data_IF_873524926388
#
_entry.id   IF_873524926388
#
_cell.length_a   1.000
_cell.length_b   1.000
_cell.length_c   1.000
_cell.angle_alpha   90.00
_cell.angle_beta   90.00
_cell.angle_gamma   90.00
#
_symmetry.space_group_name_H-M   'P 1'
#
loop_
_entity.id
_entity.type
_entity.pdbx_description
1 polymer ?
#
# COMPACT_ATOMS: atom_id res chain seq x y z
N UNK A 1 -58.99 -47.45 -20.81
CA UNK A 1 -58.10 -46.33 -21.69
C UNK A 1 -57.95 -44.97 -21.18
N UNK A 2 -59.24 -44.38 -20.18
CA UNK A 2 -59.02 -43.31 -20.02
C UNK A 2 -58.55 -42.58 -18.42
N UNK A 3 -58.03 -43.22 -17.76
CA UNK A 3 -57.84 -43.06 -15.89
C UNK A 3 -56.04 -43.03 -16.32
N UNK A 4 -55.13 -43.98 -17.78
CA UNK A 4 -53.92 -43.24 -17.41
C UNK A 4 -53.42 -42.00 -18.29
N UNK A 5 -54.36 -41.64 -19.03
CA UNK A 5 -54.08 -40.14 -19.52
C UNK A 5 -54.21 -39.08 -19.03
N UNK A 6 -55.21 -39.15 -17.79
CA UNK A 6 -55.47 -38.33 -16.45
C UNK A 6 -54.24 -38.31 -15.75
N UNK A 7 -53.45 -39.16 -15.21
CA UNK A 7 -52.03 -39.06 -14.16
C UNK A 7 -50.95 -38.42 -15.07
N UNK A 8 -50.82 -38.91 -16.03
CA UNK A 8 -49.77 -38.18 -17.07
C UNK A 8 -49.84 -36.72 -17.11
N UNK A 9 -50.99 -36.34 -17.37
CA UNK A 9 -50.71 -34.94 -17.19
C UNK A 9 -50.53 -34.11 -16.37
N UNK A 10 -50.98 -34.60 -15.07
CA UNK A 10 -50.69 -34.33 -13.29
C UNK A 10 -49.24 -33.88 -12.91
N UNK A 11 -48.76 -34.86 -13.48
CA UNK A 11 -46.90 -35.33 -13.89
C UNK A 11 -46.50 -34.18 -14.50
N UNK A 12 -46.95 -33.92 -15.71
CA UNK A 12 -46.27 -32.96 -16.15
C UNK A 12 -46.68 -31.07 -16.07
N UNK A 13 -47.88 -30.99 -15.32
CA UNK A 13 -48.17 -30.22 -14.25
C UNK A 13 -47.03 -30.09 -13.45
N UNK A 14 -47.21 -30.71 -12.57
CA UNK A 14 -46.63 -30.53 -11.24
C UNK A 14 -44.75 -30.65 -11.77
N UNK A 15 -44.37 -31.28 -12.70
CA UNK A 15 -43.16 -31.06 -13.09
C UNK A 15 -42.50 -29.55 -13.75
N UNK A 16 -43.63 -29.14 -14.47
CA UNK A 16 -43.63 -27.66 -14.65
C UNK A 16 -43.37 -26.43 -13.39
N UNK A 17 -43.40 -26.49 -12.82
CA UNK A 17 -44.47 -25.77 -11.43
C UNK A 17 -43.03 -25.90 -10.74
N UNK A 18 -42.04 -26.70 -10.51
CA UNK A 18 -40.52 -26.75 -9.79
C UNK A 18 -39.56 -26.50 -11.02
N UNK A 19 -39.51 -26.34 -12.19
CA UNK A 19 -38.72 -25.45 -13.17
C UNK A 19 -38.52 -24.15 -13.02
N UNK A 20 -39.57 -23.34 -12.50
CA UNK A 20 -39.24 -22.16 -11.85
C UNK A 20 -38.71 -21.70 -10.36
N UNK A 21 -37.12 -22.65 -10.33
CA UNK A 21 -36.80 -22.10 -8.82
C UNK A 21 -36.20 -20.82 -9.55
N UNK A 22 -36.47 -20.09 -8.90
CA UNK A 22 -36.20 -18.63 -8.70
C UNK A 22 -34.28 -18.63 -9.33
N UNK A 23 -34.07 -18.06 -10.24
CA UNK A 23 -32.77 -17.40 -10.41
C UNK A 23 -33.28 -16.00 -9.00
N UNK A 24 -33.14 -16.92 -7.55
CA UNK A 24 -32.49 -15.78 -7.07
C UNK A 24 -31.48 -15.16 -7.23
N UNK A 25 -32.01 -13.41 -7.40
CA UNK A 25 -30.57 -13.15 -7.05
C UNK A 25 -29.84 -13.28 -6.03
N UNK A 26 -28.89 -13.73 -6.60
CA UNK A 26 -27.39 -14.03 -5.19
C UNK A 26 -27.67 -12.71 -4.39
N UNK A 27 -28.19 -12.85 -3.28
CA UNK A 27 -28.61 -11.78 -2.05
C UNK A 27 -27.09 -12.33 -1.89
N UNK A 28 -25.96 -11.26 -2.14
CA UNK A 28 -24.92 -10.31 -1.49
C UNK A 28 -25.36 -10.37 -0.27
N UNK A 29 -24.81 -11.65 0.99
CA UNK A 29 -24.74 -11.32 2.04
C UNK A 29 -24.09 -10.46 2.30
N UNK A 30 -24.72 -9.75 3.45
CA UNK A 30 -24.07 -8.36 3.91
C UNK A 30 -22.56 -8.27 3.81
N UNK A 31 -21.46 -9.64 4.32
CA UNK A 31 -20.42 -9.54 4.26
C UNK A 31 -19.52 -9.26 3.08
N UNK A 32 -20.31 -9.33 1.88
CA UNK A 32 -19.74 -9.11 0.47
C UNK A 32 -19.77 -7.56 -0.32
N UNK A 33 -20.12 -6.89 0.36
CA UNK A 33 -20.08 -5.51 -0.01
C UNK A 33 -19.44 -4.62 1.09
N UNK A 34 -18.92 -3.30 0.40
CA UNK A 34 -18.21 -2.60 1.06
C UNK A 34 -18.24 -1.07 0.46
N UNK A 35 -18.91 -0.57 1.03
CA UNK A 35 -19.32 1.01 0.66
C UNK A 35 -18.87 1.90 1.52
N UNK A 36 -17.62 3.06 0.50
CA UNK A 36 -17.07 3.70 0.68
C UNK A 36 -16.87 5.08 0.08
N UNK A 37 -17.39 5.73 -0.12
CA UNK A 37 -17.51 7.44 -0.34
C UNK A 37 -16.19 8.15 -0.92
N UNK A 38 -16.12 7.98 -2.43
CA UNK A 38 -15.40 8.86 -3.24
C UNK A 38 -15.70 9.49 -3.89
N UNK A 39 -14.38 10.15 -4.63
CA UNK A 39 -14.23 10.80 -5.50
C UNK A 39 -14.69 10.17 -7.40
N UNK A 40 -14.98 10.50 -8.54
CA UNK A 40 -14.94 9.41 -9.57
C UNK A 40 -13.41 9.72 -9.61
N UNK A 41 -12.44 8.58 -10.30
CA UNK A 41 -11.37 8.69 -10.92
C UNK A 41 -11.57 9.09 -12.21
N UNK A 42 -10.32 9.36 -12.89
CA UNK A 42 -10.07 9.96 -14.12
C UNK A 42 -10.06 8.65 -15.29
N UNK A 43 -10.61 8.36 -15.93
CA UNK A 43 -9.94 7.48 -17.14
C UNK A 43 -8.66 7.17 -16.83
N UNK A 44 -7.74 8.31 -17.35
CA UNK A 44 -5.97 7.80 -17.57
C UNK A 44 -5.58 7.61 -16.40
N UNK A 45 -6.18 7.94 -15.06
CA UNK A 45 -5.28 7.27 -14.03
C UNK A 45 -6.17 5.61 -13.98
N UNK A 46 -7.40 5.24 -14.44
CA UNK A 46 -7.57 3.53 -14.37
C UNK A 46 -7.01 3.09 -15.66
N UNK A 47 -6.83 3.33 -16.40
CA UNK A 47 -5.78 3.33 -17.21
C UNK A 47 -4.37 3.15 -16.84
N UNK A 48 -3.96 3.90 -16.38
CA UNK A 48 -2.57 3.60 -15.85
C UNK A 48 -2.47 2.26 -14.16
N UNK A 49 -3.22 2.90 -13.59
CA UNK A 49 -3.64 1.50 -12.38
C UNK A 49 -3.58 0.22 -12.82
N UNK A 50 -4.45 -0.66 -13.93
CA UNK A 50 -4.48 -1.41 -14.42
C UNK A 50 -3.46 -2.29 -15.29
N UNK A 51 -2.27 -0.88 -15.75
CA UNK A 51 -1.02 -1.07 -16.17
C UNK A 51 0.64 -1.44 -15.39
N UNK A 52 0.39 -0.49 -14.72
CA UNK A 52 1.15 -0.55 -13.53
C UNK A 52 1.10 -1.92 -12.39
N UNK A 53 -0.33 -2.13 -12.11
CA UNK A 53 -0.60 -3.59 -11.40
C UNK A 53 0.33 -4.45 -11.58
N UNK A 54 -0.11 -4.90 -13.47
CA UNK A 54 0.64 -6.22 -13.69
C UNK A 54 2.24 -6.31 -13.21
N UNK A 55 2.81 -4.92 -13.11
CA UNK A 55 4.39 -4.69 -13.31
C UNK A 55 4.71 -4.53 -11.91
N UNK A 56 3.90 -4.19 -10.88
CA UNK A 56 4.27 -4.37 -9.69
C UNK A 56 4.13 -5.90 -8.89
N UNK A 57 3.16 -6.38 -9.61
CA UNK A 57 3.02 -7.34 -8.97
C UNK A 57 3.64 -8.66 -9.51
N UNK A 58 4.91 -8.35 -10.37
CA UNK A 58 5.86 -9.28 -11.02
C UNK A 58 6.84 -10.15 -9.62
N UNK A 59 7.53 -9.07 -9.09
CA UNK A 59 8.25 -9.41 -7.74
C UNK A 59 7.36 -10.53 -6.54
N UNK A 60 6.34 -10.04 -6.83
CA UNK A 60 5.47 -10.53 -5.62
C UNK A 60 4.96 -12.10 -6.02
N UNK A 61 4.72 -12.38 -7.56
CA UNK A 61 4.23 -13.49 -7.73
C UNK A 61 5.71 -14.50 -7.64
N UNK A 62 6.60 -13.95 -7.45
CA UNK A 62 7.90 -14.92 -7.68
C UNK A 62 8.30 -15.43 -6.41
N UNK A 63 7.75 -13.89 -5.29
CA UNK A 63 8.00 -14.58 -3.91
C UNK A 63 7.30 -13.88 -2.98
N UNK A 64 6.04 -14.27 -2.96
CA UNK A 64 4.71 -13.97 -2.18
C UNK A 64 4.76 -13.61 -0.78
N UNK A 65 5.75 -15.05 -0.24
CA UNK A 65 5.60 -14.50 1.36
C UNK A 65 6.46 -13.25 1.91
N UNK A 66 7.21 -12.79 0.81
CA UNK A 66 8.35 -11.44 1.58
C UNK A 66 7.71 -10.58 1.32
N UNK A 67 6.61 -10.62 0.89
CA UNK A 67 5.52 -9.51 0.23
C UNK A 67 4.38 -9.42 1.45
N UNK A 68 4.23 -10.33 2.28
CA UNK A 68 3.05 -10.59 2.95
C UNK A 68 1.80 -11.12 2.69
N UNK A 69 2.50 -11.56 1.43
CA UNK A 69 0.92 -12.71 0.63
C UNK A 69 1.28 -14.19 0.29
N UNK A 70 0.44 -15.29 0.53
CA UNK A 70 -0.01 -16.17 0.70
C UNK A 70 0.57 -16.83 -1.04
N UNK A 71 1.35 -17.86 -1.45
CA UNK A 71 1.37 -17.93 -3.13
C UNK A 71 -0.52 -18.67 -3.46
N UNK A 72 -0.89 -18.93 -3.10
CA UNK A 72 -1.90 -19.73 -3.61
C UNK A 72 -2.71 -18.66 -4.14
N UNK A 73 -2.56 -17.54 -3.37
CA UNK A 73 -3.93 -16.74 -3.28
C UNK A 73 -3.29 -15.14 -4.98
N UNK A 74 -1.69 -14.99 -4.65
CA UNK A 74 -1.54 -14.23 -5.93
C UNK A 74 -1.72 -13.83 -7.01
N UNK A 75 -1.49 -15.40 -7.79
CA UNK A 75 -2.09 -15.35 -9.09
C UNK A 75 -3.41 -15.23 -9.73
N UNK A 76 -4.42 -14.76 -8.09
CA UNK A 76 -5.78 -14.85 -8.75
C UNK A 76 -6.32 -13.45 -8.01
N UNK A 77 -5.13 -12.58 -7.36
CA UNK A 77 -5.47 -11.13 -7.01
C UNK A 77 -6.70 -10.32 -8.29
N UNK A 78 -7.84 -9.62 -7.65
CA UNK A 78 -8.13 -8.83 -8.46
C UNK A 78 -8.33 -7.62 -8.15
N UNK A 79 -8.41 -6.59 -9.03
CA UNK A 79 -8.53 -5.10 -8.83
C UNK A 79 -10.17 -4.75 -8.42
N UNK A 80 -10.57 -4.67 -7.34
CA UNK A 80 -11.22 -3.96 -6.69
C UNK A 80 -12.02 -2.27 -7.27
N UNK A 81 -12.60 -1.39 -7.09
CA UNK A 81 -13.31 -0.17 -7.51
C UNK A 81 -12.44 0.55 -6.20
N UNK A 82 -11.42 1.44 -7.56
CA UNK A 82 -10.85 2.74 -6.70
C UNK A 82 -12.08 3.81 -5.16
N UNK A 83 -11.29 3.67 -4.52
CA UNK A 83 -11.48 4.83 -3.43
C UNK A 83 -10.20 6.11 -3.36
N UNK A 84 -10.93 7.38 -2.95
CA UNK A 84 -9.83 8.44 -2.73
C UNK A 84 -9.67 8.56 -1.06
N UNK A 85 -8.40 9.39 -0.38
CA UNK A 85 -8.10 9.61 0.61
C UNK A 85 -8.73 10.40 1.00
N UNK A 86 -9.46 10.92 2.23
CA UNK A 86 -9.57 12.25 2.36
C UNK A 86 -8.52 12.89 3.70
N UNK A 87 -8.16 13.89 3.94
CA UNK A 87 -7.28 14.41 4.73
C UNK A 87 -8.16 15.58 5.68
N UNK A 88 -7.99 15.61 6.95
CA UNK A 88 -8.20 16.25 7.87
C UNK A 88 -7.21 17.69 8.30
N UNK A 89 -7.54 18.67 8.16
CA UNK A 89 -6.32 19.48 8.32
C UNK A 89 -7.69 21.06 8.67
N UNK A 90 -7.28 22.04 9.19
CA UNK A 90 -7.97 23.04 9.72
C UNK A 90 -9.35 22.72 10.11
N UNK A 91 -9.71 21.81 10.60
CA UNK A 91 -11.15 21.52 11.14
C UNK A 91 -11.58 21.09 10.05
N UNK A 92 -10.89 20.64 8.92
CA UNK A 92 -12.35 20.49 7.59
C UNK A 92 -11.47 19.14 6.88
N UNK A 93 -12.48 18.22 6.23
CA UNK A 93 -12.06 17.43 5.82
C UNK A 93 -12.20 17.61 4.37
N UNK A 94 -11.08 17.08 3.49
CA UNK A 94 -11.12 17.21 1.98
C UNK A 94 -10.82 16.61 1.45
N UNK A 95 -10.84 16.43 0.28
CA UNK A 95 -10.73 15.39 -0.40
C UNK A 95 -9.46 15.57 -1.17
N UNK A 96 -8.75 14.10 -1.46
CA UNK A 96 -7.81 14.79 -2.10
C UNK A 96 -7.56 13.74 -3.41
N UNK A 97 -6.48 13.50 -4.15
CA UNK A 97 -6.01 13.59 -6.05
C UNK A 97 -5.28 11.91 -5.09
N UNK A 98 -5.57 11.11 -3.86
CA UNK A 98 -4.96 9.97 -3.89
C UNK A 98 -5.59 8.61 -3.61
N UNK A 99 -5.81 7.83 -4.73
CA UNK A 99 -6.76 6.80 -4.75
C UNK A 99 -5.87 5.07 -4.51
N UNK A 100 -6.71 4.98 -3.79
CA UNK A 100 -6.42 3.29 -3.06
C UNK A 100 -7.03 2.38 -3.85
N UNK A 101 -6.82 1.56 -4.50
CA UNK A 101 -7.21 0.35 -4.84
C UNK A 101 -6.85 -0.96 -4.54
N UNK A 102 -8.37 -2.01 -4.31
CA UNK A 102 -8.32 -2.72 -3.34
C UNK A 102 -7.56 -4.01 -4.34
N UNK A 103 -6.65 -5.15 -3.51
CA UNK A 103 -6.59 -5.73 -3.90
C UNK A 103 -7.13 -7.48 -3.61
N UNK A 104 -7.80 -7.88 -4.38
CA UNK A 104 -8.85 -8.93 -4.10
C UNK A 104 -8.12 -9.82 -3.85
N UNK A 105 -8.78 -11.37 -3.23
CA UNK A 105 -8.50 -12.30 -3.29
C UNK A 105 -10.27 -12.80 -2.50
N UNK A 106 -11.14 -13.55 -3.64
CA UNK A 106 -12.44 -13.33 -3.35
C UNK A 106 -12.94 -12.29 -2.85
N UNK A 107 -13.62 -12.54 -2.01
CA UNK A 107 -14.12 -10.70 -1.50
C UNK A 107 -13.37 -10.41 -0.32
N UNK A 108 -11.87 -11.45 -0.30
CA UNK A 108 -11.19 -10.49 0.95
C UNK A 108 -10.18 -9.71 0.45
N UNK A 109 -9.88 -8.17 0.84
CA UNK A 109 -9.00 -7.16 0.79
C UNK A 109 -8.00 -7.78 1.22
N UNK A 110 -6.49 -8.09 0.58
CA UNK A 110 -5.10 -8.65 0.44
C UNK A 110 -4.20 -7.79 0.65
N UNK A 111 -4.44 -6.25 -0.21
CA UNK A 111 -3.44 -5.65 0.09
C UNK A 111 -4.32 -4.04 -0.85
N UNK A 112 -3.29 -2.99 -0.85
CA UNK A 112 -3.88 -1.85 -1.88
C UNK A 112 -2.29 -1.69 -2.70
N UNK A 113 -3.22 -0.91 -4.15
CA UNK A 113 -2.12 0.38 -5.04
C UNK A 113 -3.00 1.08 -4.81
N UNK A 114 -1.74 2.09 -4.25
CA UNK A 114 -1.75 3.77 -3.75
C UNK A 114 -1.43 4.36 -5.32
N UNK A 115 -2.35 5.12 -6.03
CA UNK A 115 -2.17 6.07 -6.76
C UNK A 115 -2.47 7.43 -6.84
N UNK A 116 -1.15 8.06 -7.19
CA UNK A 116 -1.87 9.65 -7.48
C UNK A 116 -0.80 10.37 -8.51
N UNK A 117 -1.26 11.48 -9.43
CA UNK A 117 -0.39 11.81 -9.96
C UNK A 117 0.22 12.49 -9.17
N UNK A 118 1.10 13.14 -10.04
CA UNK A 118 2.47 13.75 -8.85
C UNK A 118 2.74 14.75 -10.18
N UNK A 119 2.64 16.18 -10.15
CA UNK A 119 2.79 17.51 -10.75
C UNK A 119 3.94 17.67 -10.90
N UNK A 120 4.79 17.65 -9.98
CA UNK A 120 6.52 17.83 -10.37
C UNK A 120 7.08 17.19 -11.11
N UNK A 121 6.63 15.95 -11.31
CA UNK A 121 7.47 14.41 -12.15
C UNK A 121 6.52 14.60 -13.75
N UNK A 122 4.95 15.44 -13.61
CA UNK A 122 4.46 14.62 -14.47
C UNK A 122 3.76 13.62 -15.23
N UNK A 123 3.74 12.72 -13.62
CA UNK A 123 3.56 11.24 -14.34
C UNK A 123 2.41 10.80 -12.94
N UNK A 124 2.13 9.79 -13.43
CA UNK A 124 1.28 8.75 -12.50
C UNK A 124 2.59 8.10 -11.56
N UNK A 125 2.21 7.89 -10.46
CA UNK A 125 3.33 6.93 -9.33
C UNK A 125 2.53 6.00 -8.89
N UNK A 126 2.89 5.41 -8.08
CA UNK A 126 1.88 3.71 -7.56
C UNK A 126 3.25 3.33 -6.27
N UNK A 127 2.25 2.86 -5.39
CA UNK A 127 2.17 2.29 -4.13
C UNK A 127 1.93 0.99 -3.87
N UNK A 128 2.64 -0.34 -4.20
CA UNK A 128 1.72 -1.27 -4.04
C UNK A 128 2.13 -2.26 -2.39
N UNK A 129 1.18 -2.31 -1.78
CA UNK A 129 1.69 -2.94 -0.31
C UNK A 129 0.06 -3.81 0.45
N UNK A 130 0.58 -4.68 1.20
CA UNK A 130 -0.40 -5.45 1.98
C UNK A 130 -1.11 -4.04 2.51
N UNK A 131 0.06 -3.38 3.36
CA UNK A 131 -0.26 -1.77 4.35
C UNK A 131 -1.89 -1.94 5.64
N UNK A 132 -2.74 -1.10 5.51
CA UNK A 132 -3.51 -1.67 6.26
C UNK A 132 -4.78 -2.60 5.89
N UNK A 133 -4.96 -3.53 4.62
CA UNK A 133 -5.84 -4.03 4.42
C UNK A 133 -6.23 -5.17 5.75
N UNK A 134 -5.25 -5.57 6.62
CA UNK A 134 -5.68 -6.67 7.65
C UNK A 134 -6.88 -6.07 8.49
N UNK A 135 -6.37 -4.83 8.65
CA UNK A 135 -7.88 -3.76 9.74
C UNK A 135 -8.63 -3.50 8.76
N UNK A 136 -8.42 -2.83 7.58
CA UNK A 136 -9.70 -2.91 7.10
C UNK A 136 -11.09 -3.52 6.83
N UNK A 137 -10.32 -5.12 6.64
CA UNK A 137 -11.29 -6.29 6.67
C UNK A 137 -11.66 -5.96 7.71
N UNK A 138 -11.88 -5.84 8.76
CA UNK A 138 -12.44 -5.76 10.04
C UNK A 138 -13.69 -4.90 10.20
N UNK A 139 -14.00 -3.83 9.19
CA UNK A 139 -14.94 -3.05 8.88
C UNK A 139 -15.97 -3.60 8.07
N UNK A 140 -16.05 -4.70 7.99
CA UNK A 140 -16.88 -5.10 6.77
C UNK A 140 -18.51 -4.98 7.16
N UNK A 141 -18.44 -5.31 8.43
CA UNK A 141 -19.91 -5.85 8.62
C UNK A 141 -20.47 -4.50 9.65
N UNK A 142 -19.68 -3.61 9.11
CA UNK A 142 -20.56 -2.14 9.88
C UNK A 142 -20.91 -1.16 8.87
N UNK A 143 -21.36 -1.33 7.99
CA UNK A 143 -21.58 -0.39 6.73
C UNK A 143 -23.26 -1.07 5.96
N UNK A 144 -23.71 0.23 5.38
CA UNK A 144 -24.53 0.07 4.54
C UNK A 144 -24.77 0.88 3.55
N UNK A 145 -25.56 1.44 2.17
CA UNK A 145 -25.21 2.35 1.13
C UNK A 145 -25.57 3.45 1.77
N UNK A 146 -26.46 3.36 2.58
CA UNK A 146 -26.89 4.92 3.49
C UNK A 146 -26.26 5.54 4.70
N UNK A 147 -25.28 4.66 5.08
CA UNK A 147 -24.06 4.68 5.88
C UNK A 147 -22.83 4.43 5.40
N UNK A 148 -22.18 4.95 4.25
CA UNK A 148 -21.08 4.67 3.72
C UNK A 148 -19.53 5.26 4.84
N UNK A 149 -18.52 4.43 4.50
CA UNK A 149 -17.52 4.53 5.28
C UNK A 149 -16.81 6.54 4.49
N UNK A 150 -16.22 6.52 5.05
CA UNK A 150 -14.92 7.93 4.44
C UNK A 150 -14.15 7.42 5.06
N UNK A 151 -12.63 7.50 4.14
CA UNK A 151 -11.50 7.02 4.56
C UNK A 151 -10.76 8.41 4.83
N UNK A 152 -10.13 8.49 6.33
CA UNK A 152 -9.66 10.12 6.76
C UNK A 152 -8.47 9.98 7.18
N UNK A 153 -7.17 10.44 6.14
CA UNK A 153 -5.88 10.63 7.23
C UNK A 153 -5.77 11.90 7.77
N UNK A 154 -5.77 11.85 9.51
CA UNK A 154 -5.90 12.56 10.17
C UNK A 154 -4.89 12.66 11.72
N UNK A 155 -3.79 14.09 11.50
CA UNK A 155 -3.09 13.81 12.05
C UNK A 155 -1.81 12.55 12.30
N UNK A 156 -1.34 12.18 10.88
CA UNK A 156 -0.86 11.21 10.75
C UNK A 156 -1.23 9.60 10.83
N UNK A 157 -2.79 9.25 11.12
CA UNK A 157 -3.42 8.39 11.36
C UNK A 157 -4.76 8.10 10.56
N UNK A 158 -4.49 6.88 9.86
CA UNK A 158 -5.67 6.66 9.20
C UNK A 158 -7.13 5.93 9.28
N UNK A 159 -8.07 6.62 9.43
CA UNK A 159 -9.38 6.30 10.22
C UNK A 159 -10.61 5.73 8.88
N UNK A 160 -11.34 4.38 8.92
CA UNK A 160 -12.72 4.48 8.46
C UNK A 160 -13.48 5.70 9.54
N UNK A 161 -14.40 6.24 8.85
CA UNK A 161 -15.53 7.25 9.63
C UNK A 161 -16.89 6.76 8.50
N UNK A 162 -17.72 6.25 9.17
CA UNK A 162 -19.13 6.64 8.55
C UNK A 162 -19.79 7.53 9.87
N UNK A 163 -21.26 7.37 10.03
CA UNK A 163 -21.74 8.36 11.34
C UNK A 163 -21.77 7.76 12.37
N UNK A 164 -21.86 6.38 12.61
CA UNK A 164 -21.71 6.01 14.05
C UNK A 164 -20.44 5.10 14.76
N UNK A 165 -19.01 5.17 13.62
CA UNK A 165 -17.96 4.63 13.74
C UNK A 165 -16.76 5.47 13.53
N UNK A 166 -15.76 5.23 14.24
CA UNK A 166 -14.56 6.08 14.11
C UNK A 166 -13.49 4.66 14.04
N UNK A 167 -13.08 3.60 13.13
CA UNK A 167 -12.16 2.20 13.35
C UNK A 167 -10.89 3.19 13.03
N UNK A 168 -9.87 2.75 13.64
CA UNK A 168 -8.55 2.89 13.05
C UNK A 168 -7.91 2.24 12.27
N UNK A 169 -7.38 2.28 11.06
CA UNK A 169 -7.17 1.52 9.95
C UNK A 169 -5.23 1.44 10.41
N UNK A 170 -4.70 2.65 10.60
CA UNK A 170 -3.34 2.64 10.42
C UNK A 170 -2.86 3.71 11.61
N UNK A 171 -2.03 3.55 12.43
CA UNK A 171 -1.56 4.32 13.73
C UNK A 171 0.30 5.14 13.42
N UNK A 172 -0.02 6.53 13.18
CA UNK A 172 1.01 6.87 13.12
C UNK A 172 2.40 6.66 14.36
N UNK A 173 3.19 5.78 13.86
CA UNK A 173 4.03 5.90 15.29
C UNK A 173 4.84 6.82 15.72
N UNK A 174 4.49 8.06 15.37
CA UNK A 174 5.31 9.35 15.50
C UNK A 174 4.12 10.82 16.18
N UNK A 175 2.70 10.23 15.83
CA UNK A 175 1.92 11.42 16.32
C UNK A 175 1.46 11.67 17.68
N UNK A 176 1.44 12.62 18.39
CA UNK A 176 1.46 12.84 19.74
C UNK A 176 0.01 13.09 20.42
N UNK A 177 -1.05 12.73 19.03
CA UNK A 177 -2.16 12.96 19.77
C UNK A 177 -3.03 11.62 19.91
N UNK A 178 -3.20 11.57 20.76
CA UNK A 178 -4.21 10.29 20.95
C UNK A 178 -5.38 10.16 19.87
N UNK A 179 -5.32 8.65 19.49
CA UNK A 179 -6.43 7.99 18.53
C UNK A 179 -7.66 8.31 19.37
N UNK A 180 -7.98 8.17 19.97
CA UNK A 180 -9.45 8.20 20.55
C UNK A 180 -10.25 9.57 20.36
N UNK A 181 -9.13 10.12 20.59
CA UNK A 181 -9.50 11.98 20.66
C UNK A 181 -9.93 11.99 19.19
N UNK A 182 -8.94 11.83 18.82
CA UNK A 182 -8.64 12.21 16.95
C UNK A 182 -10.02 11.49 16.39
N UNK A 183 -10.26 10.57 16.57
CA UNK A 183 -11.16 9.41 15.71
C UNK A 183 -12.64 10.00 16.50
N UNK A 184 -12.64 10.94 17.77
CA UNK A 184 -14.12 11.30 18.10
C UNK A 184 -14.15 12.56 17.50
N UNK A 185 -13.22 13.36 17.30
CA UNK A 185 -13.22 15.05 16.35
C UNK A 185 -13.53 14.68 15.06
N UNK A 186 -12.85 13.62 13.99
CA UNK A 186 -13.49 13.37 12.80
C UNK A 186 -14.80 12.91 13.18
N UNK A 187 -15.30 12.53 13.93
CA UNK A 187 -16.63 11.61 13.62
C UNK A 187 -18.02 12.74 14.18
N UNK A 188 -17.74 13.47 14.83
CA UNK A 188 -17.99 15.01 15.30
C UNK A 188 -18.36 16.15 13.95
N UNK A 189 -17.19 15.81 13.11
CA UNK A 189 -17.06 17.15 12.02
C UNK A 189 -17.76 16.14 10.74
N UNK A 190 -17.89 15.02 10.69
CA UNK A 190 -18.51 14.13 9.65
C UNK A 190 -20.26 14.08 10.02
N UNK A 191 -20.55 13.97 11.02
CA UNK A 191 -21.90 14.27 11.87
C UNK A 191 -22.09 15.80 11.23
N UNK A 192 -21.63 16.59 11.95
CA UNK A 192 -22.20 18.14 11.75
C UNK A 192 -22.20 18.42 9.77
N UNK A 193 -21.31 18.13 9.17
CA UNK A 193 -20.92 18.55 8.05
C UNK A 193 -21.61 17.97 7.05
N UNK A 194 -23.13 16.94 7.30
CA UNK A 194 -23.76 15.68 6.34
C UNK A 194 -23.63 15.54 5.02
N UNK A 195 -21.97 15.05 5.11
CA UNK A 195 -20.82 14.27 4.09
C UNK A 195 -21.91 13.66 3.09
N UNK A 196 -22.24 14.25 2.12
CA UNK A 196 -22.56 13.76 0.59
C UNK A 196 -22.05 13.63 -0.71
N UNK A 197 -21.77 11.81 -0.72
CA UNK A 197 -20.05 12.02 -1.30
C UNK A 197 -21.34 10.24 -2.38
N UNK A 198 -20.82 10.42 -3.61
CA UNK A 198 -20.49 9.03 -4.33
C UNK A 198 -19.95 7.96 -3.33
N UNK A 199 -20.61 7.12 -3.11
CA UNK A 199 -20.99 5.57 -2.69
C UNK A 199 -20.61 4.56 -3.62
N UNK A 200 -19.83 3.98 -3.63
CA UNK A 200 -19.15 2.92 -4.53
C UNK A 200 -18.75 1.31 -3.37
N UNK A 201 -19.29 0.12 -3.91
CA UNK A 201 -18.72 -0.76 -3.66
C UNK A 201 -17.63 -1.16 -3.70
N UNK A 202 -16.55 -1.25 -2.96
CA UNK A 202 -15.19 -1.31 -3.35
C UNK A 202 -14.94 -2.59 -3.33
N UNK A 203 -15.86 -3.48 -3.20
CA UNK A 203 -15.27 -5.24 -3.21
C UNK A 203 -15.78 -5.53 -4.74
N UNK A 204 -16.78 -4.47 -5.63
CA UNK A 204 -16.85 -4.93 -6.92
C UNK A 204 -15.54 -5.04 -7.95
N UNK A 205 -15.55 -5.99 -8.72
CA UNK A 205 -14.59 -6.34 -9.14
C UNK A 205 -14.32 -5.33 -10.30
N UNK A 206 -13.39 -4.29 -10.67
CA UNK A 206 -13.28 -3.76 -11.69
C UNK A 206 -12.69 -4.20 -12.81
N UNK A 207 -13.01 -5.55 -13.56
CA UNK A 207 -13.09 -5.83 -14.82
C UNK A 207 -11.32 -6.55 -14.74
N UNK A 208 -10.73 -5.99 -14.20
CA UNK A 208 -9.47 -6.34 -14.06
C UNK A 208 -8.97 -7.56 -13.06
N UNK A 209 -8.48 -8.80 -13.86
CA UNK A 209 -8.02 -9.53 -12.71
C UNK A 209 -6.74 -9.76 -13.65
N UNK A 210 -5.62 -10.54 -12.74
CA UNK A 210 -4.06 -11.29 -13.15
C UNK A 210 -4.76 -12.35 -13.50
N UNK A 211 -4.38 -12.65 -15.03
CA UNK A 211 -4.59 -13.73 -15.50
C UNK A 211 -3.10 -14.79 -15.78
N UNK A 212 -2.91 -15.98 -15.51
CA UNK A 212 -1.41 -16.73 -16.02
C UNK A 212 -0.62 -15.77 -17.33
N UNK A 213 -1.70 -15.46 -17.77
CA UNK A 213 -1.16 -14.97 -19.34
C UNK A 213 -0.56 -13.63 -19.07
N UNK A 214 -0.90 -13.00 -18.07
CA UNK A 214 -0.20 -11.38 -18.00
C UNK A 214 0.85 -11.25 -16.94
N UNK A 215 1.39 -12.41 -16.56
CA UNK A 215 2.75 -12.68 -16.07
C UNK A 215 3.35 -13.06 -17.03
N UNK A 216 3.57 -13.98 -17.84
CA UNK A 216 4.19 -14.26 -19.05
C UNK A 216 4.62 -13.28 -19.83
N UNK A 217 4.72 -12.08 -19.82
CA UNK A 217 4.99 -11.47 -20.37
C UNK A 217 6.56 -11.05 -20.29
N UNK A 218 6.69 -11.63 -19.48
CA UNK A 218 8.63 -12.14 -19.57
C UNK A 218 9.03 -13.23 -20.42
N UNK A 219 8.39 -13.33 -21.61
CA UNK A 219 8.48 -14.64 -22.94
C UNK A 219 9.07 -13.67 -24.07
N UNK A 220 8.47 -12.19 -23.70
CA UNK A 220 8.26 -11.05 -25.01
C UNK A 220 9.41 -10.08 -24.52
N UNK A 221 9.14 -9.68 -23.30
CA UNK A 221 9.79 -8.40 -22.63
C UNK A 221 11.10 -8.60 -22.07
N UNK A 222 12.33 -8.02 -22.49
CA UNK A 222 13.16 -7.91 -22.20
C UNK A 222 13.85 -6.90 -20.12
N UNK A 223 13.29 -7.98 -19.43
CA UNK A 223 13.34 -7.42 -18.00
C UNK A 223 14.58 -7.76 -17.73
N UNK A 224 15.00 -6.02 -17.21
CA UNK A 224 16.36 -6.69 -16.08
C UNK A 224 16.36 -6.13 -14.78
N UNK A 225 16.33 -7.16 -13.88
CA UNK A 225 16.11 -6.99 -11.95
C UNK A 225 17.48 -7.60 -11.56
N UNK A 226 17.21 -6.88 -10.17
CA UNK A 226 18.13 -7.54 -9.27
C UNK A 226 17.65 -7.45 -7.64
N UNK A 227 17.75 -8.20 -6.94
CA UNK A 227 16.95 -8.78 -5.77
C UNK A 227 17.98 -8.82 -4.36
N UNK A 228 18.46 -8.10 -3.82
CA UNK A 228 19.36 -8.30 -2.47
C UNK A 228 18.31 -8.69 -1.19
N UNK A 229 18.67 -10.09 -0.98
CA UNK A 229 17.74 -10.46 0.11
C UNK A 229 18.04 -10.07 1.76
N UNK A 230 18.07 -8.94 1.85
CA UNK A 230 18.08 -7.67 3.39
C UNK A 230 16.64 -7.67 3.65
N UNK A 231 17.05 -8.55 5.29
CA UNK A 231 15.97 -8.74 5.96
C UNK A 231 15.00 -7.52 6.47
N UNK A 232 13.65 -7.07 6.35
CA UNK A 232 13.17 -6.05 7.58
C UNK A 232 13.96 -5.92 8.83
N UNK A 233 14.08 -4.92 9.85
CA UNK A 233 14.44 -4.26 10.81
C UNK A 233 12.89 -3.99 11.23
N UNK A 234 12.44 -3.78 12.17
CA UNK A 234 10.55 -3.29 12.43
C UNK A 234 11.35 -2.00 13.40
N UNK A 235 10.87 -1.08 13.15
CA UNK A 235 11.07 0.10 14.25
C UNK A 235 10.39 0.35 15.40
N UNK A 236 9.07 -0.52 15.68
CA UNK A 236 8.95 -1.02 16.53
C UNK A 236 7.37 0.39 16.51
N UNK A 237 7.10 0.69 17.85
CA UNK A 237 6.05 2.11 18.02
C UNK A 237 6.89 3.29 18.26
N UNK A 238 8.06 3.61 17.74
CA UNK A 238 9.14 4.35 17.74
C UNK A 238 9.64 4.79 17.31
N UNK A 239 10.04 6.29 16.91
CA UNK A 239 10.26 7.42 15.88
C UNK A 239 11.72 6.77 15.20
N UNK A 240 12.08 5.31 14.91
CA UNK A 240 13.34 4.86 14.68
C UNK A 240 13.58 4.60 13.35
N UNK A 241 12.41 4.84 12.52
CA UNK A 241 12.63 4.50 11.26
C UNK A 241 14.07 4.56 10.80
N UNK A 242 15.18 5.58 10.51
CA UNK A 242 16.24 5.32 10.08
C UNK A 242 17.08 4.51 11.05
N UNK A 243 17.33 4.23 12.35
CA UNK A 243 17.90 3.39 12.97
C UNK A 243 17.57 1.95 12.92
N UNK A 244 16.31 1.89 12.40
CA UNK A 244 15.23 0.46 11.85
C UNK A 244 16.27 -0.13 10.30
N UNK A 245 15.92 1.05 9.40
CA UNK A 245 17.10 0.64 8.17
C UNK A 245 18.84 0.80 8.11
N UNK A 246 19.25 1.08 8.99
CA UNK A 246 20.51 1.47 9.34
C UNK A 246 20.58 -0.34 10.21
N UNK A 247 20.30 -0.20 10.77
CA UNK A 247 20.37 -2.05 11.14
C UNK A 247 19.92 -2.75 10.49
N UNK A 248 19.20 -2.86 9.70
CA UNK A 248 18.85 -4.24 8.46
C UNK A 248 19.88 -3.99 7.78
N UNK A 249 20.13 -2.97 6.77
CA UNK A 249 21.62 -2.77 5.93
C UNK A 249 22.66 -3.34 6.78
N UNK A 250 23.44 -3.14 7.86
CA UNK A 250 23.90 -3.44 8.37
C UNK A 250 24.51 -5.00 8.52
N UNK A 251 23.42 -5.41 8.94
CA UNK A 251 22.87 -6.92 9.29
C UNK A 251 23.02 -7.95 8.08
N UNK A 252 22.85 -7.13 7.14
CA UNK A 252 22.93 -7.75 5.32
C UNK A 252 24.05 -7.67 5.42
N UNK A 253 25.24 -7.07 5.66
CA UNK A 253 26.74 -6.88 5.05
C UNK A 253 27.38 -7.23 5.73
N UNK A 254 27.43 -7.51 7.62
CA UNK A 254 28.08 -8.04 7.95
C UNK A 254 27.48 -9.58 8.89
N UNK A 255 26.61 -9.90 8.76
CA UNK A 255 25.18 -11.04 9.48
C UNK A 255 25.51 -10.68 10.79
N UNK A 256 25.04 -9.78 10.90
CA UNK A 256 24.81 -9.26 12.27
C UNK A 256 23.39 -9.48 12.32
N UNK A 257 22.93 -8.95 13.82
CA UNK A 257 21.20 -9.01 14.46
C UNK A 257 20.95 -8.04 15.34
N UNK A 258 21.37 -6.39 14.11
CA UNK A 258 20.99 -5.42 15.53
C UNK A 258 19.68 -5.29 15.32
N UNK A 259 18.79 -4.89 16.09
CA UNK A 259 17.62 -3.82 16.43
C UNK A 259 17.58 -2.24 16.37
N UNK A 260 16.24 -2.22 15.57
CA UNK A 260 16.65 -0.62 15.91
C UNK A 260 16.62 0.25 17.12
N UNK A 261 16.52 -0.39 17.92
CA UNK A 261 17.14 -0.33 19.56
C UNK A 261 17.93 0.20 19.58
N UNK A 262 19.31 -0.87 19.17
CA UNK A 262 20.53 -1.32 19.92
C UNK A 262 21.08 -0.01 18.82
N UNK A 263 21.16 0.70 17.39
CA UNK A 263 21.50 1.37 16.83
C UNK A 263 21.01 2.60 17.42
N UNK A 264 19.63 2.90 18.05
CA UNK A 264 19.74 4.46 18.23
C UNK A 264 20.24 4.16 19.62
N UNK A 265 20.62 3.03 20.59
CA UNK A 265 21.49 3.00 21.78
C UNK A 265 22.81 3.70 21.28
N UNK A 266 23.29 3.11 20.33
CA UNK A 266 24.58 3.45 19.64
C UNK A 266 24.97 4.70 19.51
N UNK A 267 23.95 5.54 18.76
CA UNK A 267 23.96 7.09 18.77
C UNK A 267 23.57 7.70 19.88
N UNK A 268 22.67 7.31 20.88
CA UNK A 268 22.27 8.66 21.86
C UNK A 268 22.99 7.94 23.39
N UNK A 269 23.37 6.90 22.94
CA UNK A 269 23.93 6.39 24.68
C UNK A 269 22.91 5.85 25.36
N UNK A 270 21.13 5.64 24.96
CA UNK A 270 20.50 5.35 25.40
C UNK A 270 18.84 4.98 24.41
N UNK A 271 18.49 4.36 24.84
CA UNK A 271 17.03 4.10 23.74
C UNK A 271 15.83 5.28 24.18
N UNK A 272 16.14 6.39 23.61
CA UNK A 272 15.37 7.71 23.34
C UNK A 272 14.90 7.84 22.40
N UNK A 273 13.62 7.88 22.61
CA UNK A 273 12.30 8.49 21.30
C UNK A 273 12.28 9.85 20.32
N UNK A 274 13.52 9.31 19.86
CA UNK A 274 14.38 9.97 18.80
C UNK A 274 14.79 9.49 17.28
N UNK A 275 14.71 9.93 16.53
CA UNK A 275 15.29 9.83 15.34
C UNK A 275 16.52 9.91 15.01
N UNK A 276 17.39 9.28 14.19
CA UNK A 276 18.50 9.50 13.91
C UNK A 276 19.01 10.18 12.64
N UNK A 277 19.92 11.00 12.38
CA UNK A 277 20.34 11.69 11.48
C UNK A 277 21.31 11.20 10.17
N UNK A 278 21.31 11.30 8.99
CA UNK A 278 22.06 10.53 8.13
C UNK A 278 23.72 10.73 8.17
N UNK A 279 24.17 11.20 9.10
CA UNK A 279 25.44 11.17 9.67
C UNK A 279 25.51 11.02 10.64
N UNK A 280 25.10 10.16 11.59
CA UNK A 280 24.64 9.66 12.32
C UNK A 280 24.75 8.28 11.61
N UNK A 281 23.53 8.13 10.92
CA UNK A 281 23.87 6.67 10.23
C UNK A 281 25.41 6.07 9.46
N UNK A 282 25.97 7.47 9.26
CA UNK A 282 27.23 7.22 8.25
C UNK A 282 27.87 6.91 9.60
N UNK A 283 28.08 7.28 11.03
CA UNK A 283 28.97 7.14 11.76
C UNK A 283 28.91 5.59 12.63
N UNK A 284 27.73 4.76 12.70
CA UNK A 284 27.16 3.84 13.11
C UNK A 284 27.90 2.81 12.10
N UNK A 285 27.45 3.08 10.79
CA UNK A 285 27.83 2.12 9.33
C UNK A 285 29.33 1.81 9.63
N UNK A 286 30.11 3.51 10.07
CA UNK A 286 31.77 3.27 9.81
C UNK A 286 31.87 2.48 11.47
N UNK A 287 31.62 2.59 12.23
CA UNK A 287 31.52 1.49 13.74
C UNK A 287 31.64 0.17 13.26
N UNK A 288 30.34 -0.30 12.12
CA UNK A 288 30.50 -1.20 11.81
C UNK A 288 30.93 -1.98 10.77
N UNK A 289 32.27 -1.10 10.27
CA UNK A 289 33.30 -1.65 9.47
C UNK A 289 33.07 -0.98 7.94
N UNK A 290 31.68 -0.50 7.72
CA UNK A 290 31.20 -0.10 6.15
C UNK A 290 31.33 1.32 6.25
N UNK A 291 31.84 1.83 4.71
CA UNK A 291 31.53 2.92 3.88
C UNK A 291 30.10 3.47 3.83
N UNK A 292 29.96 4.38 4.26
CA UNK A 292 28.76 5.25 3.54
C UNK A 292 29.32 6.40 3.65
N UNK A 293 28.27 6.88 2.93
CA UNK A 293 28.48 8.15 1.79
C UNK A 293 26.96 9.13 1.49
N UNK A 294 26.69 10.71 2.10
CA UNK A 294 25.56 10.73 2.27
C UNK A 294 25.57 11.70 0.48
N UNK A 295 24.75 11.33 -0.77
CA UNK A 295 24.26 11.70 -2.07
C UNK A 295 22.79 12.48 -2.18
N UNK A 296 22.92 13.24 -3.14
CA UNK A 296 21.88 13.61 -3.70
C UNK A 296 20.58 11.96 -4.05
N UNK A 297 19.10 12.14 -4.40
CA UNK A 297 18.48 11.10 -4.83
C UNK A 297 19.30 10.38 -5.88
N UNK A 298 19.33 8.93 -6.23
CA UNK A 298 20.16 8.34 -7.48
C UNK A 298 19.25 8.11 -8.03
N UNK A 299 20.43 8.60 -9.87
CA UNK A 299 19.49 7.84 -10.79
C UNK A 299 19.40 6.49 -10.84
N UNK A 300 18.50 5.62 -11.58
CA UNK A 300 18.13 4.17 -12.05
C UNK A 300 19.54 3.66 -12.20
N UNK A 301 20.05 4.08 -12.93
CA UNK A 301 21.28 2.99 -13.63
C UNK A 301 21.96 2.83 -12.38
N UNK A 302 22.38 4.38 -11.75
CA UNK A 302 23.16 4.43 -10.07
C UNK A 302 22.82 3.22 -9.06
N UNK A 303 21.14 3.67 -9.17
CA UNK A 303 20.50 2.13 -8.07
C UNK A 303 21.03 0.83 -8.68
N UNK A 304 21.19 0.66 -10.11
CA UNK A 304 20.96 -0.45 -10.76
C UNK A 304 22.38 -0.97 -10.48
N UNK A 305 23.28 -0.53 -10.48
CA UNK A 305 25.00 -0.63 -9.81
C UNK A 305 25.29 -0.90 -8.75
N UNK A 306 24.91 -0.08 -8.02
CA UNK A 306 24.72 -0.44 -6.51
C UNK A 306 23.91 -1.65 -6.11
N UNK A 307 23.07 -1.76 -6.53
CA UNK A 307 21.89 -3.37 -5.86
C UNK A 307 23.02 -4.45 -6.74
N UNK A 308 23.32 -3.95 -8.12
CA UNK A 308 24.06 -5.51 -8.68
C UNK A 308 25.27 -5.34 -8.10
N UNK A 309 25.56 -5.04 -7.40
CA UNK A 309 27.12 -4.89 -6.42
C UNK A 309 27.33 -4.60 -4.85
N UNK A 310 26.04 -5.68 -4.44
CA UNK A 310 25.18 -6.46 -3.18
C UNK A 310 25.51 -4.84 -2.13
N UNK A 311 24.83 -3.87 -2.64
CA UNK A 311 25.45 -2.53 -1.70
C UNK A 311 23.62 -1.70 -1.73
N UNK A 312 22.61 -2.41 -0.57
CA UNK A 312 21.72 -1.42 -0.75
C UNK A 312 21.59 -0.65 -0.35
N UNK A 313 20.50 0.41 -0.53
CA UNK A 313 20.56 1.93 -0.25
C UNK A 313 19.68 2.31 0.78
N UNK A 314 20.13 2.97 1.69
CA UNK A 314 19.04 4.01 2.61
C UNK A 314 18.46 4.84 1.88
N UNK A 315 17.24 5.61 1.90
CA UNK A 315 16.68 6.03 1.09
C UNK A 315 16.30 7.21 2.31
N UNK A 316 16.65 8.46 2.52
CA UNK A 316 15.76 9.23 3.23
C UNK A 316 14.71 10.13 2.17
N UNK A 317 13.31 9.76 2.91
CA UNK A 317 12.14 10.14 1.70
C UNK A 317 12.02 11.50 3.16
N UNK A 318 11.22 12.73 2.12
CA UNK A 318 10.52 13.69 2.50
C UNK A 318 9.46 14.19 2.33
N UNK A 319 8.53 14.96 3.31
CA UNK A 319 7.01 15.44 2.73
C UNK A 319 7.17 16.65 3.59
N UNK A 320 6.30 17.80 3.04
CA UNK A 320 6.02 18.90 3.40
C UNK A 320 4.51 18.70 3.84
N UNK A 321 4.61 18.87 5.21
CA UNK A 321 3.31 19.11 6.09
C UNK A 321 2.56 20.25 6.00
N UNK A 322 1.58 20.46 6.26
CA UNK A 322 -0.10 21.25 5.76
C UNK A 322 0.70 22.59 6.57
N UNK A 323 1.45 23.09 7.69
CA UNK A 323 2.15 24.31 8.09
C UNK A 323 3.65 24.28 7.50
N UNK A 324 3.60 23.82 6.70
CA UNK A 324 5.09 24.46 5.40
C UNK A 324 6.24 23.33 6.49
N UNK A 325 6.36 22.57 7.66
CA UNK A 325 7.08 22.22 8.37
C UNK A 325 7.88 20.69 7.52
N UNK A 326 9.13 20.06 7.46
CA UNK A 326 9.51 18.96 6.70
C UNK A 326 8.84 17.91 8.02
N UNK A 327 8.70 16.46 7.40
CA UNK A 327 8.88 14.97 8.00
C UNK A 327 9.51 14.33 6.55
N UNK A 328 10.08 13.41 7.83
CA UNK A 328 10.66 12.59 6.97
C UNK A 328 10.80 11.34 7.47
N UNK A 329 11.36 10.10 6.69
CA UNK A 329 10.85 8.70 7.06
C UNK A 329 11.76 8.01 5.98
N UNK A 330 12.64 7.11 6.90
CA UNK A 330 13.76 6.43 5.97
C UNK A 330 13.23 5.18 5.13
N UNK A 331 13.93 4.76 4.21
CA UNK A 331 13.24 3.26 3.27
C UNK A 331 14.88 2.84 3.12
N UNK A 332 14.78 1.09 2.98
CA UNK A 332 15.73 0.46 2.42
C UNK A 332 15.63 0.11 0.66
N UNK A 333 16.06 0.70 -0.22
CA UNK A 333 15.92 0.42 -1.13
C UNK A 333 16.92 -1.02 -1.77
N UNK A 334 15.91 -2.32 -2.01
CA UNK A 334 16.78 -3.30 -1.86
C UNK A 334 16.67 -4.45 -3.14
N UNK A 335 15.88 -3.43 -4.58
CA UNK A 335 15.84 -4.22 -5.52
C UNK A 335 15.08 -3.35 -6.52
N UNK A 336 14.94 -3.86 -7.71
CA UNK A 336 14.83 -2.90 -8.83
C UNK A 336 14.42 -3.85 -9.44
N UNK A 337 13.25 -3.78 -10.78
CA UNK A 337 12.64 -4.35 -12.23
C UNK A 337 13.16 -2.90 -13.19
N UNK A 338 13.37 -3.31 -14.45
CA UNK A 338 13.64 -2.41 -15.39
C UNK A 338 12.59 -3.01 -16.85
N UNK A 339 11.44 -2.54 -17.63
CA UNK A 339 10.65 -2.82 -18.38
C UNK A 339 11.00 -2.31 -19.74
N UNK A 340 12.48 -2.67 -20.17
CA UNK A 340 13.32 -2.03 -21.83
C UNK A 340 12.05 -1.45 -22.38
N UNK A 341 10.85 -2.11 -22.90
CA UNK A 341 10.37 -2.34 -23.81
C UNK A 341 9.61 -1.36 -23.62
N UNK A 342 8.78 -0.50 -22.29
CA UNK A 342 7.72 -0.19 -21.62
C UNK A 342 8.28 1.07 -21.24
N UNK A 343 9.74 1.27 -20.57
CA UNK A 343 10.29 2.24 -20.17
C UNK A 343 9.53 2.54 -18.75
N UNK A 344 9.07 1.40 -17.94
CA UNK A 344 8.85 1.65 -16.64
C UNK A 344 9.71 1.02 -15.80
N UNK A 345 10.07 1.58 -14.63
CA UNK A 345 10.78 1.33 -13.62
C UNK A 345 10.26 0.74 -12.22
N UNK A 346 10.60 -0.66 -11.56
CA UNK A 346 9.69 -0.75 -10.10
C UNK A 346 11.33 -0.94 -9.12
N UNK A 347 11.06 -0.26 -8.01
CA UNK A 347 11.51 -0.69 -6.67
C UNK A 347 11.06 -1.24 -5.91
N UNK A 348 11.97 -2.19 -5.53
CA UNK A 348 11.20 -3.04 -3.87
C UNK A 348 12.62 -2.58 -2.76
N UNK A 349 11.23 -2.46 -2.13
CA UNK A 349 11.62 -0.96 -0.72
C UNK A 349 11.06 -2.06 0.43
N UNK A 350 12.28 -1.66 1.70
CA UNK A 350 11.80 -1.93 3.03
C UNK A 350 11.41 -0.70 3.23
N UNK A 351 10.06 -0.76 3.95
CA UNK A 351 9.61 0.25 4.74
C UNK A 351 9.69 -0.45 6.46
N UNK A 352 10.09 0.18 7.35
CA UNK A 352 10.40 -0.21 8.51
C UNK A 352 9.07 -0.21 9.66
N UNK A 353 7.74 0.13 9.24
CA UNK A 353 6.76 -0.26 9.60
C UNK A 353 6.52 -2.06 9.46
N UNK A 354 6.84 -2.19 8.35
CA UNK A 354 6.34 -3.31 8.43
C UNK A 354 7.58 -5.01 8.25
N UNK A 355 7.30 -6.13 8.08
CA UNK A 355 8.12 -7.54 8.22
C UNK A 355 7.95 -7.71 6.67
N UNK A 356 7.41 -7.05 5.59
CA UNK A 356 7.16 -7.53 4.38
C UNK A 356 7.95 -6.28 3.60
N UNK A 357 8.30 -6.37 2.58
CA UNK A 357 8.64 -5.67 1.16
C UNK A 357 7.39 -5.06 0.35
N UNK A 358 7.76 -3.89 0.12
CA UNK A 358 6.50 -2.81 -0.41
C UNK A 358 7.12 -2.45 -2.18
N UNK A 359 6.60 -2.49 -3.18
CA UNK A 359 6.67 -2.37 -4.36
C UNK A 359 6.21 -0.58 -4.56
N UNK A 360 7.21 0.15 -5.18
CA UNK A 360 7.04 1.43 -5.67
C UNK A 360 7.27 1.93 -7.34
N UNK A 361 6.87 2.53 -8.12
CA UNK A 361 7.38 3.38 -9.37
C UNK A 361 8.53 3.48 -8.88
N UNK A 362 9.15 3.30 -9.60
CA UNK A 362 11.05 4.03 -9.86
C UNK A 362 11.10 4.98 -11.08
N UNK A 363 11.96 5.44 -11.03
CA UNK A 363 11.90 6.51 -12.22
C UNK A 363 13.84 6.99 -12.44
N UNK A 364 14.27 7.60 -13.75
CA UNK A 364 15.67 7.71 -13.96
C UNK A 364 16.14 8.64 -12.96
N UNK A 365 15.27 10.09 -12.72
CA UNK A 365 15.38 10.61 -11.60
C UNK A 365 14.91 10.02 -10.14
N UNK A 366 16.09 10.28 -9.33
CA UNK A 366 15.73 9.71 -7.82
C UNK A 366 14.52 10.64 -7.27
N UNK A 367 15.12 11.78 -7.15
CA UNK A 367 14.08 13.04 -6.39
C UNK A 367 12.56 12.46 -7.16
N UNK A 368 12.22 12.53 -8.10
CA UNK A 368 10.69 12.01 -8.59
C UNK A 368 10.36 10.81 -8.14
N UNK A 369 10.95 9.97 -7.58
CA UNK A 369 10.52 8.57 -7.06
C UNK A 369 9.75 8.88 -5.54
N UNK A 370 8.82 8.40 -5.31
CA UNK A 370 7.28 8.22 -4.46
C UNK A 370 7.29 7.07 -3.59
N UNK A 371 6.57 7.57 -2.35
CA UNK A 371 6.04 6.55 -1.64
C UNK A 371 5.11 7.36 -1.24
N UNK A 372 3.95 6.66 -1.22
CA UNK A 372 2.44 6.96 -0.96
C UNK A 372 2.37 5.86 0.15
N UNK A 373 1.65 6.77 1.68
CA UNK A 373 0.96 6.26 2.82
C UNK A 373 -0.28 7.25 3.22
N UNK A 374 -1.57 6.81 3.10
CA UNK A 374 -2.38 7.47 3.46
C UNK A 374 -2.49 8.93 2.23
N UNK A 375 -3.01 9.83 2.87
CA UNK A 375 -2.94 11.00 2.26
C UNK A 375 -1.78 11.62 2.05
N UNK A 376 -0.39 10.97 2.70
CA UNK A 376 0.90 11.48 2.54
C UNK A 376 1.95 11.30 1.10
N UNK A 377 2.37 11.95 0.88
CA UNK A 377 3.16 11.29 -0.71
C UNK A 377 4.49 12.36 0.29
N UNK A 378 5.77 11.18 0.42
CA UNK A 378 6.74 11.20 0.51
C UNK A 378 7.61 11.02 -0.76
N UNK A 379 8.62 12.05 -1.20
CA UNK A 379 9.69 12.34 -2.14
C UNK A 379 10.87 11.78 -1.63
N UNK A 380 11.59 11.16 -2.63
CA UNK A 380 13.15 10.94 -2.30
C UNK A 380 14.07 11.84 -2.16
N UNK A 381 14.71 12.60 -1.17
CA UNK A 381 15.80 13.97 -0.80
C UNK A 381 16.74 13.62 -0.80
N UNK A 382 17.14 12.63 0.29
CA UNK A 382 18.70 12.08 0.26
C UNK A 382 18.85 10.65 0.12
N UNK A 383 19.96 10.37 -0.03
CA UNK A 383 21.05 8.46 -0.09
C UNK A 383 21.78 8.92 0.93
N UNK A 384 22.16 7.80 1.57
CA UNK A 384 23.20 7.08 1.97
C UNK A 384 23.28 5.30 1.07
N UNK A 385 24.42 5.77 0.69
CA UNK A 385 25.02 4.46 0.06
C UNK A 385 26.48 4.12 0.03
N UNK A 386 27.05 3.00 -0.43
CA UNK A 386 28.09 2.57 -0.59
C UNK A 386 28.39 1.42 0.82
N UNK A 387 27.18 1.28 1.43
CA UNK A 387 27.33 0.18 2.98
C UNK A 387 28.17 -1.35 2.07
#
# INVERSE_FOLDING_TARGET
>A
MRKITSLLFIVIVVMNVFISVAFGEIVKTDDNILYVNTKEISHEMESYTHDIFKKLMKPIIKNPELYGFQKNEVEKFKLGKAFNIYRYKNNIIESTDIFYIPILYNTNIRGFLAVTYDTESKNYVATLSKSFADRFQKIKSKKTKKNPFIIVDAYDHMFAINNDNAILLEEALNSKKNVKDVGNEILYKKQKNQFIGNSKDILEVDGTSLSTSDVNIASTSHVISEFLPVQPVLQGDQPWCGAACTAAIINYKNGESLTAEDVTIEVHGSAVEEGITNSEVIEVASNHGLTATETSPMSYTAVASDISNDRPIYMQMQRTKSDGTKSYHALVLRGYENYINYGEKIYSVINPWYDYYVEITGCDNGSQVTYITGSRIYKWYKTVRGF
#
